data_IF_274066345167
#
_entry.id   IF_274066345167
#
_cell.length_a   1.000
_cell.length_b   1.000
_cell.length_c   1.000
_cell.angle_alpha   90.00
_cell.angle_beta   90.00
_cell.angle_gamma   90.00
#
_symmetry.space_group_name_H-M   'P 1'
#
loop_
_entity.id
_entity.type
_entity.pdbx_description
1 polymer ?
#
# COMPACT_ATOMS: atom_id res chain seq x y z
N UNK A 1 -10.99 -15.28 -1.53
CA UNK A 1 -9.82 -15.67 -2.05
C UNK A 1 -9.10 -15.38 -0.94
N UNK A 2 -8.61 -14.23 -0.69
CA UNK A 2 -8.05 -14.11 0.54
C UNK A 2 -8.27 -14.96 1.92
N UNK A 3 -9.48 -14.39 2.28
CA UNK A 3 -10.02 -15.35 3.65
C UNK A 3 -9.45 -17.00 3.88
N UNK A 4 -9.87 -17.40 2.10
CA UNK A 4 -9.15 -19.00 2.31
C UNK A 4 -7.99 -19.05 2.18
N UNK A 5 -6.82 -18.13 1.64
CA UNK A 5 -5.66 -17.76 2.08
C UNK A 5 -4.79 -18.21 3.62
N UNK A 6 -5.74 -16.74 3.99
CA UNK A 6 -5.60 -16.80 5.87
C UNK A 6 -5.88 -17.83 6.65
N UNK A 7 -6.77 -19.02 5.82
CA UNK A 7 -6.89 -20.21 6.59
C UNK A 7 -6.21 -21.01 6.49
N UNK A 8 -5.72 -21.02 5.31
CA UNK A 8 -4.09 -22.12 4.93
C UNK A 8 -3.38 -21.63 5.66
N UNK A 9 -2.56 -20.85 6.46
CA UNK A 9 -1.65 -20.05 6.92
C UNK A 9 -0.94 -19.59 5.68
N UNK A 10 -1.22 -19.46 4.70
CA UNK A 10 -0.40 -18.28 3.88
C UNK A 10 -0.09 -17.37 3.89
N UNK A 11 1.03 -16.56 3.83
CA UNK A 11 1.15 -15.15 4.41
C UNK A 11 0.54 -14.14 2.42
N UNK A 12 -0.20 -13.39 2.87
CA UNK A 12 -0.37 -11.94 1.85
C UNK A 12 0.38 -11.05 2.47
N UNK A 13 1.27 -10.72 1.15
CA UNK A 13 1.85 -9.38 1.02
C UNK A 13 1.65 -8.75 -0.23
N UNK A 14 1.36 -7.49 0.23
CA UNK A 14 0.67 -6.83 -0.76
C UNK A 14 1.89 -5.51 -1.15
N UNK A 15 2.32 -5.42 -2.70
CA UNK A 15 3.11 -4.51 -3.24
C UNK A 15 2.77 -3.37 -4.15
N UNK A 16 2.39 -2.11 -3.40
CA UNK A 16 1.60 -1.39 -3.95
C UNK A 16 2.50 -0.22 -4.79
N UNK A 17 2.15 -0.37 -6.00
CA UNK A 17 3.06 0.27 -7.01
C UNK A 17 2.33 1.69 -7.95
N UNK A 18 3.03 3.01 -8.19
CA UNK A 18 2.21 3.93 -8.48
C UNK A 18 1.54 3.73 -10.03
N UNK A 19 0.48 4.36 -10.17
CA UNK A 19 -0.69 4.53 -8.81
C UNK A 19 -1.49 3.37 -8.50
N UNK A 20 -1.77 3.25 -7.63
CA UNK A 20 -2.90 2.18 -6.71
C UNK A 20 -3.89 3.06 -5.89
N UNK A 21 -4.83 2.91 -6.77
CA UNK A 21 -5.95 4.10 -6.53
C UNK A 21 -7.92 3.46 -6.81
N UNK A 22 -8.78 3.27 -5.85
CA UNK A 22 -10.31 3.34 -5.80
C UNK A 22 -10.45 2.33 -5.28
N UNK A 23 -11.06 0.98 -5.99
CA UNK A 23 -11.48 -0.10 -5.36
C UNK A 23 -10.19 -1.41 -5.25
N UNK A 24 -9.17 -0.96 -5.36
CA UNK A 24 -7.53 -2.05 -5.81
C UNK A 24 -7.50 -1.83 -3.73
N UNK A 25 -7.55 -0.40 -3.65
CA UNK A 25 -6.86 0.10 -2.19
C UNK A 25 -7.79 -0.19 -1.58
N UNK A 26 -9.45 -0.12 -1.63
CA UNK A 26 -10.33 -0.65 -0.62
C UNK A 26 -10.52 -1.59 -0.37
N UNK A 27 -10.04 -3.03 -1.18
CA UNK A 27 -9.93 -3.98 -1.14
C UNK A 27 -8.73 -5.08 -0.98
N UNK A 28 -8.57 -5.82 -1.74
CA UNK A 28 -7.45 -7.06 -2.05
C UNK A 28 -5.84 -5.96 -1.46
N UNK A 29 -5.22 -4.88 -1.85
CA UNK A 29 -4.35 -4.16 -1.63
C UNK A 29 -4.22 -3.98 -0.21
N UNK A 30 -5.36 -3.45 0.64
CA UNK A 30 -5.05 -2.67 1.63
C UNK A 30 -5.28 -4.16 2.83
N UNK A 31 -5.69 -4.99 2.16
CA UNK A 31 -6.38 -6.56 3.08
C UNK A 31 -4.82 -7.64 3.44
N UNK A 32 -3.85 -7.06 3.65
CA UNK A 32 -2.90 -8.16 3.54
C UNK A 32 -2.53 -7.82 4.73
N UNK A 33 -0.79 -9.26 5.06
CA UNK A 33 -0.35 -9.34 6.32
C UNK A 33 1.09 -8.35 6.19
N UNK A 34 1.50 -7.74 5.37
CA UNK A 34 2.52 -6.61 4.84
C UNK A 34 1.94 -6.05 3.36
N UNK A 35 1.84 -4.85 4.08
CA UNK A 35 1.92 -3.83 3.00
C UNK A 35 2.64 -2.73 2.91
N UNK A 36 3.58 -2.82 1.61
CA UNK A 36 4.97 -2.36 1.44
C UNK A 36 4.29 -1.68 -0.16
N UNK A 37 5.46 -0.29 -0.30
CA UNK A 37 5.28 0.35 -0.99
C UNK A 37 6.39 1.02 -1.89
N UNK A 38 6.36 1.21 -3.10
CA UNK A 38 7.70 1.88 -4.00
C UNK A 38 7.65 3.75 -3.19
N UNK A 39 8.82 4.16 -2.80
CA UNK A 39 9.22 5.55 -3.13
C UNK A 39 8.56 6.34 -4.15
N UNK A 40 7.53 6.85 -3.14
CA UNK A 40 7.05 8.15 -4.06
C UNK A 40 5.33 7.81 -4.67
N UNK A 41 5.00 6.65 -4.53
CA UNK A 41 4.23 5.78 -5.23
C UNK A 41 2.61 6.72 -4.74
N UNK A 42 1.88 6.65 -5.65
CA UNK A 42 0.44 7.71 -4.81
C UNK A 42 -0.55 6.41 -4.88
N UNK A 43 -1.18 6.43 -3.74
CA UNK A 43 -1.93 5.41 -3.39
C UNK A 43 -3.26 6.29 -2.52
N UNK A 44 -4.45 5.64 -2.60
CA UNK A 44 -5.51 6.36 -2.11
C UNK A 44 -7.11 5.52 -2.56
N UNK A 45 -7.76 6.30 -2.15
CA UNK A 45 -9.47 5.47 -2.32
C UNK A 45 -9.98 6.81 -3.02
N UNK A 46 -10.53 7.98 -3.37
CA UNK A 46 -10.50 8.96 -4.11
C UNK A 46 -9.24 9.74 -4.73
N UNK A 47 -9.02 10.19 -5.71
CA UNK A 47 -8.07 11.04 -6.24
C UNK A 47 -8.15 12.60 -5.82
N UNK A 48 -7.01 13.10 -5.35
CA UNK A 48 -7.06 14.33 -5.01
C UNK A 48 -7.76 15.65 -5.70
N UNK A 49 -7.86 15.55 -6.85
CA UNK A 49 -9.19 16.38 -7.61
C UNK A 49 -10.54 16.54 -6.99
N UNK A 50 -10.76 15.14 -6.23
CA UNK A 50 -12.21 15.28 -5.72
C UNK A 50 -11.88 15.34 -4.50
N UNK A 51 -11.12 14.62 -3.74
CA UNK A 51 -11.35 15.27 -2.53
C UNK A 51 -11.09 16.79 -2.35
N UNK A 52 -10.33 17.37 -2.76
CA UNK A 52 -10.11 18.93 -2.95
C UNK A 52 -11.60 19.75 -3.38
N UNK A 53 -12.11 19.39 -4.23
CA UNK A 53 -13.55 19.73 -4.79
C UNK A 53 -14.54 19.52 -3.83
N UNK A 54 -14.25 18.73 -3.18
CA UNK A 54 -15.30 18.50 -1.91
C UNK A 54 -14.96 18.66 -0.83
N UNK A 55 -13.77 19.37 -0.37
CA UNK A 55 -13.52 19.39 1.09
C UNK A 55 -13.49 21.37 0.84
N UNK A 56 -12.97 21.29 -0.84
CA UNK A 56 -13.21 23.38 -1.29
C UNK A 56 -11.46 23.83 -0.50
N UNK A 57 -10.49 22.47 -0.49
CA UNK A 57 -9.38 23.10 0.59
C UNK A 57 -8.58 22.51 -0.53
N UNK A 58 -7.13 22.84 -0.66
CA UNK A 58 -5.93 21.96 -0.83
C UNK A 58 -5.27 20.95 0.08
N UNK A 59 -4.76 20.13 -1.07
CA UNK A 59 -3.99 18.81 0.17
C UNK A 59 -2.91 19.18 0.18
N UNK A 60 -2.22 18.74 1.11
CA UNK A 60 -0.31 18.45 1.49
C UNK A 60 0.25 18.44 -0.38
N UNK A 61 1.01 19.18 -0.27
CA UNK A 61 1.93 18.00 -1.69
C UNK A 61 2.22 16.97 -1.67
N UNK A 62 2.67 16.08 -0.55
CA UNK A 62 2.87 14.78 -0.13
C UNK A 62 1.69 14.12 -0.07
N UNK A 63 0.33 14.86 0.43
CA UNK A 63 -0.55 13.94 0.26
C UNK A 63 -1.06 12.74 -0.50
N UNK A 64 -1.36 11.35 -0.01
CA UNK A 64 -1.84 9.96 -0.93
C UNK A 64 0.00 9.53 -1.21
N UNK A 65 0.66 10.12 -1.11
CA UNK A 65 1.98 9.71 -0.95
C UNK A 65 2.80 8.38 -0.52
N UNK A 66 3.37 7.04 -1.20
CA UNK A 66 3.91 6.22 -0.28
C UNK A 66 4.49 7.11 1.28
N UNK A 67 5.17 7.57 1.30
CA UNK A 67 5.61 8.21 2.66
C UNK A 67 4.50 8.99 3.63
N UNK A 68 3.64 9.39 3.00
CA UNK A 68 2.37 9.73 3.28
C UNK A 68 1.67 8.57 4.16
N UNK A 69 1.68 7.63 3.65
CA UNK A 69 0.71 6.27 4.09
C UNK A 69 1.47 5.69 5.33
N UNK A 70 2.58 5.06 4.96
CA UNK A 70 3.50 5.05 6.07
C UNK A 70 3.45 5.63 7.59
N UNK A 71 3.55 7.40 7.10
CA UNK A 71 3.53 7.69 8.56
C UNK A 71 1.82 7.74 9.42
N UNK A 72 1.12 7.24 8.40
CA UNK A 72 -0.61 7.13 8.93
C UNK A 72 -0.77 5.45 8.96
N UNK A 73 0.22 4.87 8.83
CA UNK A 73 0.02 3.53 9.78
C UNK A 73 -0.74 2.51 8.35
N UNK A 74 -1.08 3.24 7.01
CA UNK A 74 -1.63 2.35 6.21
C UNK A 74 -0.71 1.50 5.04
N UNK A 75 1.09 1.73 5.12
CA UNK A 75 1.68 1.10 4.64
C UNK A 75 2.85 0.45 5.68
N UNK A 76 3.05 -0.68 5.78
CA UNK A 76 4.14 -1.22 6.61
C UNK A 76 5.54 -0.48 6.12
N UNK A 77 6.10 -0.40 4.78
CA UNK A 77 7.13 -0.12 4.53
C UNK A 77 7.69 0.11 2.81
N UNK A 78 7.93 1.41 3.05
CA UNK A 78 8.52 2.10 1.78
C UNK A 78 10.22 1.52 1.48
N UNK A 79 9.76 0.58 0.27
CA UNK A 79 10.69 0.22 -0.52
C UNK A 79 11.78 0.36 -1.79
N UNK A 80 12.46 0.53 -1.83
CA UNK A 80 13.43 0.95 -3.26
C UNK A 80 13.11 -0.13 -4.27
N UNK A 81 12.72 -0.14 -5.59
CA UNK A 81 12.63 -0.78 -6.79
C UNK A 81 13.77 -1.73 -6.27
N UNK A 82 15.10 -1.72 -6.17
CA UNK A 82 16.27 -2.93 -6.48
C UNK A 82 16.14 -3.47 -4.98
N UNK A 83 15.71 -3.13 -3.90
CA UNK A 83 15.62 -3.71 -2.30
C UNK A 83 14.46 -4.69 -2.67
N UNK A 84 13.93 -4.60 -3.48
CA UNK A 84 12.44 -5.37 -3.11
C UNK A 84 12.23 -6.83 -3.17
N UNK A 85 13.30 -7.29 -4.21
CA UNK A 85 13.54 -8.52 -4.04
C UNK A 85 14.40 -9.18 -3.05
N UNK A 86 15.14 -8.49 -2.31
CA UNK A 86 15.71 -8.98 -1.01
C UNK A 86 14.75 -9.06 0.52
N UNK A 87 13.88 -7.92 0.00
CA UNK A 87 13.10 -7.28 1.37
C UNK A 87 12.16 -8.77 1.20
N UNK A 88 11.17 -8.88 0.14
CA UNK A 88 10.06 -10.08 0.01
C UNK A 88 10.37 -11.38 0.38
N UNK A 89 11.49 -11.62 -0.23
CA UNK A 89 12.64 -12.56 0.25
C UNK A 89 12.94 -13.06 1.67
N UNK A 90 13.06 -11.96 2.38
CA UNK A 90 13.31 -12.11 3.89
C UNK A 90 11.75 -12.24 4.76
N UNK A 91 10.75 -11.69 4.13
CA UNK A 91 9.57 -11.96 4.52
C UNK A 91 9.47 -13.17 4.64
N UNK A 92 8.83 -13.57 3.04
CA UNK A 92 9.00 -14.86 2.95
C UNK A 92 9.36 -16.13 3.86
N UNK A 93 10.56 -15.85 3.99
CA UNK A 93 11.43 -16.71 5.11
C UNK A 93 11.30 -16.33 6.33
N UNK A 94 10.47 -15.64 7.05
CA UNK A 94 9.87 -15.07 8.07
C UNK A 94 8.55 -16.01 8.36
N UNK A 95 7.40 -15.87 7.30
CA UNK A 95 6.65 -16.97 7.40
C UNK A 95 6.58 -18.27 6.81
N UNK A 96 8.01 -18.89 6.34
CA UNK A 96 7.89 -20.14 6.42
C UNK A 96 8.80 -20.83 7.45
#
# INVERSE_FOLDING_TARGET
ALARLGEAGQPHISLLVDPCMGGVTASHASAADVIIAEPGAVIGFAGRRVIEQTIRQKLPPDFQTAEFQLEHGMVDMVVPRMELRSVIGRLLRLYA
#
